data_IF_411993497039
#
_entry.id   IF_411993497039
#
_cell.length_a   1.000
_cell.length_b   1.000
_cell.length_c   1.000
_cell.angle_alpha   90.00
_cell.angle_beta   90.00
_cell.angle_gamma   90.00
#
_symmetry.space_group_name_H-M   'P 1'
#
loop_
_entity.id
_entity.type
_entity.pdbx_description
1 polymer ?
#
# COMPACT_ATOMS: atom_id res chain seq x y z
N UNK A 1 20.07 8.13 -3.50
CA UNK A 1 19.88 7.17 -2.49
C UNK A 1 21.22 6.74 -1.95
N UNK A 2 21.16 6.47 -0.67
CA UNK A 2 22.15 5.96 0.13
C UNK A 2 22.03 4.43 0.06
N UNK A 3 21.18 3.92 -0.40
CA UNK A 3 21.30 2.04 -0.43
C UNK A 3 22.15 1.68 -1.09
N UNK A 4 22.78 0.76 -0.60
CA UNK A 4 23.62 -0.38 -1.28
C UNK A 4 23.30 -0.80 -2.45
N UNK A 5 24.42 -1.18 -3.31
CA UNK A 5 24.00 -2.05 -4.30
C UNK A 5 23.42 -3.60 -4.13
N UNK A 6 22.91 -3.81 -3.17
CA UNK A 6 22.84 -4.96 -2.22
C UNK A 6 21.22 -4.88 -1.87
N UNK A 7 21.13 -3.50 -1.73
CA UNK A 7 19.18 -3.52 -1.31
C UNK A 7 18.36 -3.13 -2.31
N UNK A 8 17.71 -4.59 -2.49
CA UNK A 8 16.23 -4.17 -3.36
C UNK A 8 15.21 -4.62 -2.48
N UNK A 9 14.22 -4.01 -3.37
CA UNK A 9 12.55 -3.80 -3.08
C UNK A 9 11.82 -4.28 -4.28
N UNK A 10 11.26 -5.42 -3.64
CA UNK A 10 9.86 -5.80 -4.49
C UNK A 10 8.82 -5.07 -4.35
N UNK A 11 7.83 -4.54 -5.27
CA UNK A 11 6.46 -3.56 -4.61
C UNK A 11 5.31 -5.30 -4.91
N UNK A 12 4.81 -5.25 -4.17
CA UNK A 12 3.46 -6.00 -4.19
C UNK A 12 2.14 -5.84 -4.28
N UNK A 13 0.90 -6.02 -4.89
CA UNK A 13 -0.22 -5.79 -4.46
C UNK A 13 -0.80 -6.70 -4.63
N UNK A 14 -1.42 -7.66 -3.48
CA UNK A 14 -2.23 -8.58 -3.26
C UNK A 14 -3.57 -8.29 -3.52
N UNK A 15 -4.15 -9.56 -4.66
CA UNK A 15 -5.29 -8.92 -4.91
C UNK A 15 -6.12 -10.71 -4.75
N UNK A 16 -7.97 -10.27 -4.93
CA UNK A 16 -8.11 -11.50 -4.54
C UNK A 16 -7.94 -12.41 -5.53
N UNK A 17 -8.30 -14.15 -5.44
CA UNK A 17 -8.03 -15.10 -6.22
C UNK A 17 -8.70 -14.98 -7.26
N UNK A 18 -10.27 -14.42 -7.54
CA UNK A 18 -10.84 -14.39 -8.28
C UNK A 18 -10.99 -12.58 -9.05
N UNK A 19 -10.04 -12.21 -8.48
CA UNK A 19 -9.86 -10.78 -9.40
C UNK A 19 -9.42 -11.56 -11.18
N UNK A 20 -10.74 -10.59 -11.48
CA UNK A 20 -10.56 -10.09 -13.22
C UNK A 20 -9.88 -9.18 -13.90
N UNK A 21 -8.68 -9.34 -14.54
CA UNK A 21 -7.95 -8.68 -15.11
C UNK A 21 -8.77 -8.41 -16.36
N UNK A 22 -8.98 -7.15 -16.70
CA UNK A 22 -9.30 -6.46 -17.98
C UNK A 22 -8.25 -6.04 -18.82
N UNK A 23 -8.26 -6.49 -19.50
CA UNK A 23 -7.61 -5.70 -20.94
C UNK A 23 -7.34 -4.08 -21.44
N UNK A 24 -8.83 -3.86 -21.27
CA UNK A 24 -9.01 -2.40 -21.16
C UNK A 24 -8.46 -1.93 -19.47
N UNK A 25 -7.52 -1.01 -20.22
CA UNK A 25 -6.67 -0.41 -18.87
C UNK A 25 -7.33 0.26 -17.66
N UNK A 26 -8.58 0.79 -18.65
CA UNK A 26 -8.95 1.97 -17.80
C UNK A 26 -10.04 1.41 -16.68
N UNK A 27 -10.31 -0.46 -16.72
CA UNK A 27 -10.56 -0.80 -15.64
C UNK A 27 -10.26 -1.02 -14.87
N UNK A 28 -8.78 -1.11 -14.50
CA UNK A 28 -7.67 -2.19 -13.69
C UNK A 28 -7.49 -0.63 -13.00
N UNK A 29 -8.23 -0.08 -11.89
CA UNK A 29 -7.56 0.88 -11.15
C UNK A 29 -5.98 0.49 -10.78
N UNK A 30 -6.30 -0.93 -9.58
CA UNK A 30 -5.08 -1.57 -9.24
C UNK A 30 -3.64 -1.39 -10.13
N UNK A 31 -3.42 -1.74 -11.07
CA UNK A 31 -2.32 -1.90 -12.44
C UNK A 31 -2.19 0.08 -12.27
N UNK A 32 -3.25 1.16 -12.27
CA UNK A 32 -2.91 2.29 -12.54
C UNK A 32 -2.52 2.83 -11.14
N UNK A 33 -2.85 2.36 -10.02
CA UNK A 33 -2.38 2.23 -8.88
C UNK A 33 -0.01 2.26 -8.55
N UNK A 34 -0.07 0.96 -9.12
CA UNK A 34 0.78 0.40 -9.16
C UNK A 34 1.82 1.31 -10.33
N UNK A 35 1.42 1.82 -11.01
CA UNK A 35 1.89 2.73 -12.17
C UNK A 35 2.99 4.10 -12.01
N UNK A 36 1.26 4.31 -11.09
CA UNK A 36 1.54 5.77 -10.04
C UNK A 36 2.48 6.30 -9.34
N UNK A 37 2.35 4.81 -8.33
CA UNK A 37 3.45 4.72 -7.41
C UNK A 37 4.50 4.51 -7.76
N UNK A 38 4.86 3.75 -9.02
CA UNK A 38 6.27 3.72 -9.40
C UNK A 38 7.20 4.62 -9.81
N UNK A 39 6.13 5.45 -10.83
CA UNK A 39 6.38 6.86 -11.40
C UNK A 39 6.93 7.72 -10.39
N UNK A 40 5.96 7.92 -8.92
CA UNK A 40 6.60 8.75 -8.10
C UNK A 40 7.88 8.49 -8.07
N UNK A 41 7.91 7.19 -7.47
CA UNK A 41 9.23 6.47 -6.80
C UNK A 41 10.39 7.00 -7.30
N UNK A 42 10.54 6.75 -8.60
CA UNK A 42 11.30 6.83 -10.21
C UNK A 42 11.59 8.61 -9.88
N UNK A 43 10.60 9.31 -9.57
CA UNK A 43 11.05 10.71 -10.00
C UNK A 43 11.41 11.26 -8.77
N UNK A 44 11.15 10.96 -7.55
CA UNK A 44 11.71 11.58 -5.80
C UNK A 44 12.47 11.30 -5.82
N UNK A 45 12.52 10.12 -6.56
CA UNK A 45 14.35 8.78 -5.66
C UNK A 45 14.45 9.05 -4.25
N UNK A 46 13.24 8.96 -3.11
CA UNK A 46 13.18 9.30 -1.86
C UNK A 46 13.40 7.30 -1.57
N UNK A 47 13.89 7.27 -0.61
CA UNK A 47 13.99 5.92 0.75
C UNK A 47 12.82 5.22 0.75
N UNK A 48 12.78 3.89 0.07
CA UNK A 48 11.00 3.58 0.20
C UNK A 48 11.43 2.30 1.47
N UNK A 49 10.28 2.24 1.80
CA UNK A 49 10.61 1.07 3.10
C UNK A 49 8.98 0.93 4.00
N UNK A 50 9.10 0.78 4.45
CA UNK A 50 7.99 0.42 5.49
C UNK A 50 7.33 1.47 5.97
N UNK A 51 6.29 1.82 5.76
CA UNK A 51 5.06 3.04 6.16
C UNK A 51 5.42 4.09 5.23
N UNK A 52 6.15 4.12 4.37
CA UNK A 52 5.93 5.22 3.58
C UNK A 52 4.66 5.31 2.82
N UNK A 53 4.29 6.46 2.52
CA UNK A 53 2.89 6.50 2.08
C UNK A 53 2.84 7.66 1.09
N UNK A 54 2.02 8.12 0.35
CA UNK A 54 2.34 9.01 -0.66
C UNK A 54 0.63 9.32 -1.41
N UNK A 55 0.32 10.64 -1.33
CA UNK A 55 -0.57 11.02 -1.82
C UNK A 55 -1.03 11.58 -3.55
N UNK A 56 -2.40 11.34 -3.77
CA UNK A 56 -2.45 11.85 -4.97
C UNK A 56 -3.94 13.05 -5.18
N UNK A 57 -3.78 14.42 -4.96
CA UNK A 57 -4.96 15.34 -4.60
C UNK A 57 -6.07 14.69 -5.45
N UNK A 58 -5.98 14.20 -7.05
CA UNK A 58 -6.89 14.40 -7.29
C UNK A 58 -7.51 12.73 -7.96
N UNK A 59 -6.90 12.29 -6.56
CA UNK A 59 -7.54 10.70 -6.73
C UNK A 59 -6.88 9.93 -7.63
N UNK A 60 -6.35 8.74 -7.77
CA UNK A 60 -5.76 7.53 -8.60
C UNK A 60 -6.97 7.36 -9.33
N UNK A 61 -8.25 7.24 -9.64
CA UNK A 61 -9.48 7.35 -10.76
C UNK A 61 -10.79 7.58 -9.97
N UNK A 62 -11.29 8.18 -10.75
CA UNK A 62 -12.82 8.82 -10.74
C UNK A 62 -13.80 7.87 -9.81
N UNK A 63 -13.59 6.47 -10.32
CA UNK A 63 -13.99 5.23 -9.74
C UNK A 63 -13.99 4.96 -7.97
N UNK A 64 -13.35 5.34 -7.76
CA UNK A 64 -12.83 5.15 -6.37
C UNK A 64 -12.74 6.45 -5.28
N UNK A 65 -12.48 6.26 -4.12
CA UNK A 65 -12.34 7.26 -3.08
C UNK A 65 -10.90 7.07 -2.65
N UNK A 66 -9.87 6.20 -3.24
CA UNK A 66 -8.30 6.15 -2.84
C UNK A 66 -7.52 7.27 -3.44
N UNK A 67 -7.22 8.09 -2.41
CA UNK A 67 -6.02 9.25 -2.76
C UNK A 67 -4.65 9.44 -2.10
N UNK A 68 -4.61 7.64 -1.51
CA UNK A 68 -3.02 7.92 -1.48
C UNK A 68 -2.75 6.44 -1.01
N UNK A 69 -1.74 5.59 -0.75
CA UNK A 69 -0.85 4.64 -0.87
C UNK A 69 0.16 4.55 0.68
N UNK A 70 0.08 3.73 1.06
CA UNK A 70 1.03 3.29 1.98
C UNK A 70 1.63 2.12 1.62
N UNK A 71 3.44 1.35 1.92
CA UNK A 71 3.98 0.41 2.12
C UNK A 71 4.27 -0.19 3.08
N UNK A 72 3.55 -1.04 2.92
CA UNK A 72 3.48 -2.48 4.35
C UNK A 72 4.11 -3.35 4.17
N UNK A 73 4.35 -4.36 4.99
CA UNK A 73 4.95 -5.85 4.99
C UNK A 73 4.15 -6.55 4.54
N UNK A 74 5.04 -7.51 3.35
CA UNK A 74 3.82 -8.43 2.68
C UNK A 74 3.18 -9.25 3.47
N UNK A 75 2.21 -9.55 3.58
CA UNK A 75 1.61 -10.64 4.21
C UNK A 75 1.66 -10.39 5.47
N UNK A 76 1.57 -9.75 6.28
CA UNK A 76 1.74 -9.72 7.81
C UNK A 76 2.15 -8.09 8.09
N UNK A 77 0.77 -7.23 8.13
CA UNK A 77 0.82 -6.47 8.29
C UNK A 77 1.71 -5.22 9.87
N UNK A 78 1.75 -6.70 11.11
CA UNK A 78 2.43 -6.45 12.03
C UNK A 78 4.50 -6.02 12.06
N UNK A 79 4.31 -6.80 10.83
CA UNK A 79 5.87 -7.08 10.28
C UNK A 79 6.70 -5.91 9.42
N UNK A 80 7.60 -4.93 9.72
CA UNK A 80 7.42 -3.87 9.16
C UNK A 80 8.39 -4.48 7.38
N UNK A 81 8.65 -5.10 7.47
CA UNK A 81 9.12 -5.91 5.57
C UNK A 81 9.66 -7.22 6.02
N UNK A 82 9.22 -7.62 4.97
CA UNK A 82 9.73 -9.80 4.67
C UNK A 82 10.82 -9.55 4.00
N UNK A 83 12.04 -10.24 4.14
CA UNK A 83 12.93 -10.28 2.85
C UNK A 83 13.15 -11.59 2.80
N UNK A 84 14.21 -11.52 1.80
CA UNK A 84 15.20 -12.58 1.72
C UNK A 84 16.44 -12.78 1.16
N UNK A 85 16.94 -13.58 1.28
CA UNK A 85 18.81 -13.17 0.60
C UNK A 85 18.65 -13.96 -1.06
N UNK A 86 19.08 -13.69 -2.56
CA UNK A 86 19.25 -13.83 -3.24
C UNK A 86 20.11 -13.70 -3.90
N UNK A 87 21.07 -14.88 -4.14
CA UNK A 87 22.44 -14.24 -4.93
C UNK A 87 23.17 -13.13 -4.26
N UNK A 88 23.00 -13.31 -2.83
CA UNK A 88 24.24 -12.40 -1.93
C UNK A 88 23.35 -10.90 -1.61
N UNK A 89 22.18 -10.71 -2.43
CA UNK A 89 21.42 -9.21 -2.32
C UNK A 89 20.66 -9.09 -1.30
N UNK A 90 20.24 -8.76 0.11
CA UNK A 90 18.73 -8.99 0.20
C UNK A 90 17.62 -8.15 -0.52
N UNK A 91 16.52 -8.91 -0.68
CA UNK A 91 15.31 -8.74 -0.73
C UNK A 91 14.27 -8.22 -0.40
N UNK A 92 13.68 -7.27 -0.34
CA UNK A 92 12.32 -6.62 0.69
C UNK A 92 11.17 -6.77 -0.61
N UNK A 93 10.19 -7.33 0.50
CA UNK A 93 9.03 -7.34 -0.42
C UNK A 93 8.01 -6.18 0.34
N UNK A 94 7.60 -5.41 0.01
CA UNK A 94 6.43 -4.35 0.26
C UNK A 94 4.91 -4.46 -0.58
N UNK A 95 3.99 -4.80 0.09
CA UNK A 95 2.73 -4.43 0.09
C UNK A 95 2.49 -2.92 0.02
N UNK A 96 1.43 -2.83 -1.55
CA UNK A 96 0.75 -1.64 -1.67
C UNK A 96 -0.72 -1.92 -0.84
N UNK A 97 -0.68 -0.70 0.02
CA UNK A 97 -2.04 -0.43 0.59
C UNK A 97 -2.44 1.00 0.29
N UNK A 98 -3.73 0.79 -0.80
CA UNK A 98 -4.42 1.94 -0.73
C UNK A 98 -4.92 2.91 0.19
N UNK A 99 -4.74 4.03 0.58
CA UNK A 99 -5.67 4.70 1.26
C UNK A 99 -6.72 5.67 1.23
N UNK A 100 -8.06 5.40 1.67
CA UNK A 100 -8.99 6.75 1.84
C UNK A 100 -8.35 7.77 2.30
N UNK A 101 -8.65 9.20 1.77
CA UNK A 101 -8.61 10.27 2.27
C UNK A 101 -8.91 10.42 3.79
N UNK A 102 -9.39 10.04 4.61
CA UNK A 102 -9.88 10.05 6.01
C UNK A 102 -8.46 8.87 6.66
N UNK A 103 -8.21 7.99 6.30
CA UNK A 103 -6.85 7.15 6.27
C UNK A 103 -4.72 7.70 6.15
N UNK A 104 -5.53 8.08 5.09
CA UNK A 104 -4.28 9.13 4.81
C UNK A 104 -3.78 10.43 6.06
N UNK A 105 -5.45 11.23 6.10
CA UNK A 105 -5.13 11.78 7.07
C UNK A 105 -4.17 11.52 8.31
N UNK A 106 -5.22 10.33 9.07
CA UNK A 106 -4.53 9.47 10.01
C UNK A 106 -3.48 9.47 9.89
N UNK A 107 -2.89 8.35 8.53
CA UNK A 107 -1.25 8.15 8.99
C UNK A 107 -0.68 9.78 8.72
N UNK A 108 -0.87 10.18 8.17
CA UNK A 108 -0.46 12.29 8.15
C UNK A 108 0.04 12.45 9.60
N UNK A 109 -0.78 12.27 10.51
CA UNK A 109 -0.69 12.46 12.07
C UNK A 109 0.11 11.47 12.75
N UNK A 110 -0.23 10.51 12.48
CA UNK A 110 -0.15 9.01 13.33
C UNK A 110 1.20 8.08 12.76
N UNK A 111 2.35 7.26 13.42
CA UNK A 111 2.58 6.13 12.58
C UNK A 111 1.78 4.88 11.45
N UNK A 112 2.52 4.68 10.60
CA UNK A 112 2.33 3.13 10.22
C UNK A 112 1.57 2.83 10.96
N UNK A 113 2.12 1.96 12.11
CA UNK A 113 2.19 0.66 12.68
C UNK A 113 0.56 1.25 13.63
N UNK A 114 0.51 2.39 14.21
CA UNK A 114 -0.71 3.34 14.42
C UNK A 114 -1.71 3.06 13.69
N UNK A 115 -1.91 3.45 12.29
CA UNK A 115 -2.87 3.16 11.43
C UNK A 115 -3.45 1.75 11.17
N UNK A 116 -2.14 0.70 11.48
CA UNK A 116 -2.30 -0.43 10.99
C UNK A 116 -3.24 -1.23 11.72
N UNK A 117 -2.90 -0.94 13.20
CA UNK A 117 -3.59 -1.60 14.31
C UNK A 117 -4.74 -0.77 14.40
N UNK A 118 -5.30 0.02 13.70
CA UNK A 118 -6.48 0.66 13.89
C UNK A 118 -7.09 -0.45 12.70
N UNK A 119 -6.55 -0.97 11.47
CA UNK A 119 -7.53 -1.83 10.96
C UNK A 119 -7.69 -3.03 11.76
N UNK A 120 -7.10 -3.13 12.16
CA UNK A 120 -6.80 -4.79 13.18
C UNK A 120 -7.77 -4.54 14.15
N UNK A 121 -8.03 -3.71 15.05
CA UNK A 121 -8.99 -3.39 15.84
C UNK A 121 -10.39 -3.26 15.54
N UNK A 122 -10.86 -2.63 13.98
CA UNK A 122 -11.95 -2.73 13.59
C UNK A 122 -12.13 -3.81 12.76
N UNK A 123 -11.51 -4.90 12.62
CA UNK A 123 -11.54 -6.03 12.08
C UNK A 123 -11.27 -5.63 10.45
N UNK A 124 -11.10 -4.61 9.94
CA UNK A 124 -11.50 -3.92 8.45
C UNK A 124 -9.79 -4.84 7.74
N UNK A 125 -9.90 -5.59 6.66
CA UNK A 125 -9.03 -6.40 6.18
C UNK A 125 -8.54 -5.52 5.24
N UNK A 126 -7.52 -5.58 5.13
CA UNK A 126 -6.57 -4.90 3.80
C UNK A 126 -5.72 -5.76 3.11
N UNK A 127 -5.66 -7.72 3.35
CA UNK A 127 -5.46 -8.29 2.52
C UNK A 127 -5.35 -9.19 2.39
N UNK A 128 -6.11 -9.80 0.86
CA UNK A 128 -6.20 -9.13 -0.13
C UNK A 128 -6.54 -7.96 -0.23
N UNK A 129 -6.26 -6.94 -0.96
CA UNK A 129 -7.32 -5.98 -1.24
C UNK A 129 -8.47 -5.74 -2.29
N UNK A 130 -9.45 -5.08 -1.38
CA UNK A 130 -11.04 -5.19 -1.89
C UNK A 130 -11.06 -3.39 -2.02
N UNK A 131 -11.21 -2.81 -3.46
CA UNK A 131 -12.03 -1.95 -3.59
C UNK A 131 -13.19 -1.36 -2.84
N UNK A 132 -13.99 -2.27 -2.54
CA UNK A 132 -14.99 -1.90 -1.67
C UNK A 132 -14.89 -2.15 0.16
N UNK A 133 -13.27 -2.05 0.45
CA UNK A 133 -13.51 -2.44 1.74
C UNK A 133 -13.66 -0.79 2.52
N UNK A 134 -14.02 -1.11 3.84
CA UNK A 134 -14.88 -0.01 4.62
C UNK A 134 -13.82 1.26 4.83
N UNK A 135 -14.24 2.09 5.24
CA UNK A 135 -13.36 3.37 5.42
C UNK A 135 -12.89 2.61 6.92
N UNK A 136 -11.49 2.40 7.51
CA UNK A 136 -11.17 2.35 8.90
C UNK A 136 -11.27 3.23 9.90
N UNK A 137 -11.44 4.71 9.33
CA UNK A 137 -11.90 5.97 10.26
C UNK A 137 -13.71 5.76 10.42
N UNK A 138 -14.00 5.60 9.52
CA UNK A 138 -15.67 5.69 10.08
C UNK A 138 -16.23 4.18 10.24
N UNK A 139 -15.65 2.87 10.58
CA UNK A 139 -15.85 2.08 10.88
C UNK A 139 -16.16 2.17 12.74
N UNK A 140 -17.05 1.68 13.65
CA UNK A 140 -17.22 1.45 14.84
C UNK A 140 -16.35 0.25 15.26
N UNK A 141 -15.87 0.53 16.38
CA UNK A 141 -15.03 -0.53 16.87
C UNK A 141 -15.94 -1.78 17.14
N UNK A 142 -15.26 -2.83 16.77
CA UNK A 142 -16.65 -4.10 17.56
C UNK A 142 -15.72 -4.61 18.64
N UNK A 143 -17.07 -4.73 19.64
CA UNK A 143 -16.58 -5.08 20.78
C UNK A 143 -17.29 -6.64 21.10
#
# INVERSE_FOLDING_TARGET
KNGSADECGELCFALPSDYKFNPDSKSNFEVFLMIEVIKHLIATRDNIGFGYYLEKESGFSSRTAFNGAMLVGMGDYEKEQQTMILDGAELSFLELLPLRPMELNFRKAHSAVELLNLFKEKLVMITPFISTRDDVCNVVAKM
#
